data_IF_428768850500
#
_entry.id   IF_428768850500
#
_cell.length_a   1.000
_cell.length_b   1.000
_cell.length_c   1.000
_cell.angle_alpha   90.00
_cell.angle_beta   90.00
_cell.angle_gamma   90.00
#
_symmetry.space_group_name_H-M   'P 1'
#
loop_
_entity.id
_entity.type
_entity.pdbx_description
1 polymer ?
#
# COMPACT_ATOMS: atom_id res chain seq x y z
N UNK A 1 -97.72 8.41 34.83
CA UNK A 1 -96.41 7.26 34.95
C UNK A 1 -96.35 7.11 36.09
N UNK A 2 -96.56 6.15 36.74
CA UNK A 2 -96.78 5.52 38.35
C UNK A 2 -95.34 6.16 39.13
N UNK A 3 -94.89 6.41 39.77
CA UNK A 3 -93.50 6.39 40.51
C UNK A 3 -92.55 5.50 40.43
N UNK A 4 -93.04 3.76 40.61
CA UNK A 4 -92.11 2.80 40.45
C UNK A 4 -92.12 2.35 38.68
N UNK A 5 -92.28 2.81 37.62
CA UNK A 5 -92.27 2.68 36.60
C UNK A 5 -91.01 3.86 36.47
N UNK A 6 -91.25 5.54 36.52
CA UNK A 6 -90.30 6.37 36.98
C UNK A 6 -88.61 5.72 37.53
N UNK A 7 -88.84 5.25 38.55
CA UNK A 7 -87.81 4.89 39.24
C UNK A 7 -86.78 3.54 38.07
N UNK A 8 -87.96 3.06 37.70
CA UNK A 8 -87.15 1.68 37.05
C UNK A 8 -86.68 1.86 35.73
N UNK A 9 -87.30 3.02 35.20
CA UNK A 9 -86.68 3.39 33.75
C UNK A 9 -85.07 4.18 34.35
N UNK A 10 -85.34 4.69 35.50
CA UNK A 10 -83.57 5.39 35.74
C UNK A 10 -82.73 4.68 36.36
N UNK A 11 -83.28 3.15 36.72
CA UNK A 11 -81.98 2.04 37.23
C UNK A 11 -81.84 1.78 35.84
N UNK A 12 -82.94 1.35 34.61
CA UNK A 12 -82.59 1.12 33.12
C UNK A 12 -81.32 2.05 32.84
N UNK A 13 -81.70 3.12 32.70
CA UNK A 13 -80.59 4.14 32.14
C UNK A 13 -79.33 3.92 32.76
N UNK A 14 -79.33 4.15 34.45
CA UNK A 14 -78.06 4.08 34.86
C UNK A 14 -77.18 2.72 34.83
N UNK A 15 -78.08 1.43 34.53
CA UNK A 15 -77.48 0.27 33.48
C UNK A 15 -76.80 0.73 32.38
N UNK A 16 -77.37 1.13 31.58
CA UNK A 16 -77.17 1.27 30.05
C UNK A 16 -75.66 2.18 30.48
N UNK A 17 -75.94 3.23 31.12
CA UNK A 17 -74.57 4.20 30.84
C UNK A 17 -73.29 3.40 31.42
N UNK A 18 -73.56 3.14 32.40
CA UNK A 18 -72.63 2.13 33.29
C UNK A 18 -72.45 1.13 31.77
N UNK A 19 -72.68 0.73 31.60
CA UNK A 19 -72.33 -0.34 30.37
C UNK A 19 -71.84 0.02 29.29
N UNK A 20 -72.30 0.96 28.87
CA UNK A 20 -71.40 2.02 28.03
C UNK A 20 -70.01 2.32 28.22
N UNK A 21 -70.32 3.36 29.65
CA UNK A 21 -68.86 3.03 30.17
C UNK A 21 -67.37 2.21 30.47
N UNK A 22 -67.76 1.09 30.76
CA UNK A 22 -67.21 -0.13 30.65
C UNK A 22 -66.84 -0.40 29.14
N UNK A 23 -67.72 -0.26 28.41
CA UNK A 23 -67.28 -0.54 26.46
C UNK A 23 -66.76 0.83 26.15
N UNK A 24 -66.39 1.80 26.53
CA UNK A 24 -65.62 2.60 26.24
C UNK A 24 -64.54 2.50 26.92
N UNK A 25 -63.89 1.68 27.49
CA UNK A 25 -62.86 1.69 28.30
C UNK A 25 -61.93 1.17 27.30
N UNK A 26 -60.48 1.90 26.45
CA UNK A 26 -59.80 1.36 25.78
C UNK A 26 -59.22 0.12 26.38
N UNK A 27 -59.22 -1.17 25.63
CA UNK A 27 -58.49 -2.47 25.48
C UNK A 27 -56.90 -1.38 26.50
N UNK A 28 -55.95 -2.00 27.42
CA UNK A 28 -54.85 -2.10 27.56
C UNK A 28 -54.25 -2.17 26.34
N UNK A 29 -53.53 -0.81 25.88
CA UNK A 29 -52.83 -1.21 24.68
C UNK A 29 -51.40 -1.55 25.46
N UNK A 30 -51.55 -2.55 24.61
CA UNK A 30 -50.18 -3.24 24.78
C UNK A 30 -48.87 -2.16 24.12
N UNK A 31 -48.31 -1.55 25.40
CA UNK A 31 -46.94 -0.81 24.78
C UNK A 31 -46.19 -2.36 24.62
N UNK A 32 -45.86 -2.42 23.54
CA UNK A 32 -44.97 -2.77 22.77
C UNK A 32 -44.27 -1.71 22.17
N UNK A 33 -43.76 -1.00 22.51
CA UNK A 33 -42.84 -0.29 22.31
C UNK A 33 -41.89 -0.81 21.57
N UNK A 34 -41.86 -1.44 20.07
CA UNK A 34 -40.82 -2.58 19.56
C UNK A 34 -39.44 -1.56 19.83
N UNK A 35 -38.49 -1.90 20.31
CA UNK A 35 -37.49 -1.79 20.78
C UNK A 35 -36.75 -1.67 19.03
N UNK A 36 -36.58 -0.64 18.92
CA UNK A 36 -36.08 -0.71 17.08
C UNK A 36 -35.09 -0.53 17.48
N UNK A 37 -33.87 -1.61 17.54
CA UNK A 37 -32.32 -1.76 17.22
C UNK A 37 -32.40 -0.92 15.99
N UNK A 38 -31.11 0.06 16.21
CA UNK A 38 -30.91 0.69 15.20
C UNK A 38 -29.39 0.72 14.56
N UNK A 39 -28.85 0.01 15.65
CA UNK A 39 -27.60 -0.03 15.69
C UNK A 39 -26.57 -1.28 16.31
N UNK A 40 -25.39 -1.58 16.51
CA UNK A 40 -24.67 -2.75 16.66
C UNK A 40 -25.30 -2.41 18.14
N UNK A 41 -24.25 -1.11 18.72
CA UNK A 41 -24.30 -1.45 20.31
C UNK A 41 -25.86 -1.74 21.21
N UNK A 42 -27.03 -0.93 20.07
CA UNK A 42 -28.05 -1.63 20.47
C UNK A 42 -28.59 -2.83 20.82
N UNK A 43 -27.87 -3.45 19.84
CA UNK A 43 -28.20 -5.01 19.33
C UNK A 43 -27.63 -6.09 20.18
N UNK A 44 -26.32 -5.41 20.90
CA UNK A 44 -25.82 -6.51 22.09
C UNK A 44 -26.23 -6.00 22.92
N UNK A 45 -26.88 -4.51 24.14
CA UNK A 45 -27.14 -4.28 24.65
C UNK A 45 -28.46 -5.07 24.82
N UNK A 46 -29.20 -5.63 24.00
CA UNK A 46 -30.53 -5.84 23.79
C UNK A 46 -30.42 -7.83 24.11
N UNK A 47 -28.71 -8.46 24.27
CA UNK A 47 -28.77 -9.45 24.63
C UNK A 47 -28.92 -10.61 23.03
N UNK A 48 -28.53 -10.15 21.57
CA UNK A 48 -28.62 -10.87 20.90
C UNK A 48 -27.43 -11.41 19.96
N UNK A 49 -27.47 -12.69 19.54
CA UNK A 49 -26.36 -13.16 19.15
C UNK A 49 -24.68 -12.54 18.27
N UNK A 50 -23.76 -12.23 18.83
CA UNK A 50 -22.60 -11.40 18.10
C UNK A 50 -21.87 -12.53 17.26
N UNK A 51 -21.73 -12.49 16.24
CA UNK A 51 -21.19 -13.86 15.23
C UNK A 51 -19.22 -13.49 15.05
N UNK A 52 -18.71 -14.65 15.10
CA UNK A 52 -17.49 -14.75 14.73
C UNK A 52 -16.92 -14.20 14.31
N UNK A 53 -16.81 -12.87 13.02
CA UNK A 53 -16.58 -12.11 12.37
C UNK A 53 -16.05 -11.12 12.79
N UNK A 54 -15.46 -10.15 11.30
CA UNK A 54 -14.47 -9.21 11.67
C UNK A 54 -14.66 -8.31 10.77
N UNK A 55 -15.59 -7.06 10.56
CA UNK A 55 -16.11 -6.47 12.26
C UNK A 55 -17.14 -7.43 12.76
N UNK A 56 -17.42 -6.98 13.77
CA UNK A 56 -18.07 -7.81 14.39
C UNK A 56 -19.45 -7.61 14.01
N UNK A 57 -20.29 -8.87 14.09
CA UNK A 57 -22.24 -8.63 13.38
C UNK A 57 -22.82 -9.30 14.78
N UNK A 58 -23.58 -8.28 14.84
CA UNK A 58 -25.19 -8.73 15.93
C UNK A 58 -26.23 -8.89 15.29
N UNK A 59 -27.04 -10.16 15.10
CA UNK A 59 -28.09 -10.81 14.58
C UNK A 59 -29.29 -10.29 15.52
N UNK A 60 -30.46 -10.15 14.68
CA UNK A 60 -31.96 -9.85 15.29
C UNK A 60 -32.73 -10.24 14.06
N UNK A 61 -33.39 -11.08 14.53
CA UNK A 61 -34.08 -12.31 13.24
C UNK A 61 -33.93 -12.29 11.68
N UNK A 62 -34.03 -11.31 10.95
CA UNK A 62 -33.66 -11.22 9.31
C UNK A 62 -32.44 -10.08 9.30
N UNK A 63 -32.15 -8.95 10.24
CA UNK A 63 -31.88 -7.89 10.57
C UNK A 63 -30.32 -8.35 10.95
N UNK A 64 -29.35 -7.65 10.55
CA UNK A 64 -27.82 -7.45 11.12
C UNK A 64 -27.83 -6.09 11.18
N UNK A 65 -26.47 -6.10 12.04
CA UNK A 65 -25.88 -4.77 12.53
C UNK A 65 -24.28 -5.22 12.91
N UNK A 66 -23.58 -4.40 12.04
CA UNK A 66 -22.23 -4.69 11.79
C UNK A 66 -21.51 -3.40 13.06
N UNK A 67 -20.43 -3.84 13.55
CA UNK A 67 -19.85 -2.49 14.28
C UNK A 67 -19.11 -1.75 13.74
N UNK A 68 -19.52 -0.23 13.76
CA UNK A 68 -18.55 1.07 13.35
C UNK A 68 -17.74 0.77 13.89
N UNK A 69 -16.14 0.18 13.38
CA UNK A 69 -15.10 0.17 14.12
C UNK A 69 -14.64 1.87 13.45
N UNK A 70 -15.03 3.11 14.27
CA UNK A 70 -13.80 4.34 13.74
C UNK A 70 -12.89 4.00 14.08
N UNK A 71 -12.44 3.78 13.20
CA UNK A 71 -10.95 3.72 12.93
C UNK A 71 -10.63 4.98 12.19
N UNK A 72 -10.10 5.88 12.13
CA UNK A 72 -9.89 7.28 11.88
C UNK A 72 -8.81 7.85 12.43
N UNK A 73 -7.59 7.72 12.29
CA UNK A 73 -6.56 8.00 13.17
C UNK A 73 -6.43 9.29 12.65
N UNK A 74 -6.24 10.03 13.21
CA UNK A 74 -6.14 11.57 12.90
C UNK A 74 -4.56 11.89 12.30
N UNK A 75 -4.31 12.65 11.38
CA UNK A 75 -2.60 13.47 11.39
C UNK A 75 -1.71 13.31 12.58
N UNK A 76 -2.06 14.14 13.70
CA UNK A 76 -1.75 13.81 14.79
C UNK A 76 -1.40 13.02 15.71
N UNK A 77 -2.06 12.16 15.65
CA UNK A 77 -1.54 10.66 15.99
C UNK A 77 -0.81 9.93 15.38
N UNK A 78 -0.86 10.11 14.16
CA UNK A 78 -0.07 9.56 12.82
C UNK A 78 1.07 9.72 12.70
N UNK A 79 1.46 11.25 13.36
CA UNK A 79 2.66 11.98 13.10
C UNK A 79 3.69 11.07 14.81
N UNK A 80 2.67 11.42 15.71
CA UNK A 80 3.85 10.92 17.28
C UNK A 80 3.99 9.94 16.62
N UNK A 81 3.41 8.59 16.51
CA UNK A 81 3.71 7.27 15.99
C UNK A 81 4.97 7.65 15.03
N UNK A 82 4.92 8.11 14.09
CA UNK A 82 5.90 8.15 12.77
C UNK A 82 6.57 8.81 13.23
N UNK A 83 7.00 10.05 14.18
CA UNK A 83 8.46 10.93 15.42
C UNK A 83 8.95 9.74 15.76
N UNK A 84 8.02 8.63 16.73
CA UNK A 84 8.77 8.05 18.06
C UNK A 84 9.34 6.60 17.14
N UNK A 85 8.94 6.34 15.91
CA UNK A 85 9.34 5.16 15.12
C UNK A 85 11.02 5.06 14.34
N UNK A 86 10.52 6.16 13.14
CA UNK A 86 11.29 6.67 12.25
C UNK A 86 12.32 7.49 12.26
N UNK A 87 11.85 8.45 13.15
CA UNK A 87 13.12 9.42 13.77
C UNK A 87 14.25 9.12 14.82
N UNK A 88 15.52 9.08 14.31
CA UNK A 88 16.53 9.47 15.68
C UNK A 88 17.47 10.23 15.45
N UNK A 89 17.19 11.08 15.93
CA UNK A 89 18.51 12.19 16.39
C UNK A 89 18.90 13.07 15.46
N UNK A 90 18.59 14.26 15.32
CA UNK A 90 18.63 14.94 13.77
C UNK A 90 17.93 14.74 13.00
N UNK A 91 17.01 13.75 12.63
CA UNK A 91 16.51 13.66 11.54
C UNK A 91 14.76 14.54 11.90
N UNK A 92 14.31 14.88 10.63
CA UNK A 92 12.73 15.03 11.11
C UNK A 92 11.55 14.91 9.95
N UNK A 93 10.51 15.33 10.53
CA UNK A 93 9.35 14.37 9.09
C UNK A 93 8.97 15.79 8.72
N UNK A 94 8.77 15.93 7.35
CA UNK A 94 8.68 17.09 6.89
C UNK A 94 6.86 17.43 7.54
N UNK A 95 6.60 18.62 7.03
CA UNK A 95 5.19 19.26 7.24
C UNK A 95 4.09 18.66 6.29
N UNK A 96 2.89 18.28 6.92
CA UNK A 96 1.75 17.49 6.74
C UNK A 96 1.99 16.13 6.40
N UNK A 97 0.88 15.53 6.77
CA UNK A 97 0.95 13.86 6.13
C UNK A 97 -0.28 13.58 5.21
N UNK A 98 0.05 12.81 4.38
CA UNK A 98 -1.03 12.34 3.45
C UNK A 98 -1.77 10.87 3.73
N UNK A 99 -2.99 11.07 3.68
CA UNK A 99 -3.85 9.74 4.45
C UNK A 99 -3.89 9.17 2.97
N UNK A 100 -3.64 7.40 2.84
CA UNK A 100 -4.18 6.85 1.67
C UNK A 100 -5.00 5.90 2.01
N UNK A 101 -6.62 5.84 1.67
CA UNK A 101 -7.41 5.07 2.12
C UNK A 101 -7.65 3.80 1.44
N UNK A 102 -6.69 3.52 0.27
CA UNK A 102 -6.95 2.25 0.08
C UNK A 102 -6.07 1.08 0.72
N UNK A 103 -5.06 1.94 1.02
CA UNK A 103 -4.35 1.12 2.16
C UNK A 103 -3.88 1.28 3.80
N UNK A 104 -5.53 2.08 3.71
CA UNK A 104 -5.12 2.80 5.45
C UNK A 104 -4.14 2.92 5.87
N UNK A 105 -3.46 3.48 5.48
CA UNK A 105 -2.06 4.03 5.59
C UNK A 105 -2.06 6.19 5.80
N UNK A 106 -1.07 6.45 6.79
CA UNK A 106 -0.95 7.80 6.27
C UNK A 106 0.88 7.66 6.57
N UNK A 107 1.46 8.58 5.22
CA UNK A 107 2.81 8.92 4.64
C UNK A 107 3.37 10.11 4.89
N UNK A 108 4.22 10.33 5.68
CA UNK A 108 4.82 11.83 6.13
C UNK A 108 6.14 11.56 5.51
N UNK A 109 6.16 12.74 4.58
CA UNK A 109 8.14 12.66 4.03
C UNK A 109 9.09 12.91 5.42
N UNK A 110 10.00 12.00 4.72
CA UNK A 110 10.61 11.82 6.06
C UNK A 110 12.58 12.65 6.12
N UNK A 111 13.20 13.33 6.38
CA UNK A 111 14.48 13.65 6.19
C UNK A 111 15.39 12.54 7.28
N UNK A 112 15.77 11.96 7.27
CA UNK A 112 16.74 11.24 7.57
C UNK A 112 17.84 11.23 7.22
N UNK A 113 19.21 10.95 8.27
CA UNK A 113 20.66 10.90 8.12
C UNK A 113 20.79 9.55 7.16
N UNK A 114 20.07 8.91 7.05
CA UNK A 114 20.65 7.88 5.96
C UNK A 114 20.11 8.53 4.85
N UNK A 115 20.91 7.95 3.43
CA UNK A 115 20.51 8.46 2.44
C UNK A 115 20.62 7.54 1.15
N UNK A 116 19.75 7.18 0.29
CA UNK A 116 19.90 6.30 -1.15
C UNK A 116 19.71 7.19 -1.90
N UNK A 117 20.33 6.96 -2.71
CA UNK A 117 20.48 7.66 -4.02
C UNK A 117 19.42 7.78 -4.92
N UNK A 118 18.38 8.53 -5.68
CA UNK A 118 17.57 8.33 -6.21
C UNK A 118 16.13 8.17 -5.64
N UNK A 119 15.75 7.70 -4.44
CA UNK A 119 15.05 7.69 -3.33
C UNK A 119 14.65 8.82 -2.46
N UNK A 120 13.69 9.21 -2.01
CA UNK A 120 12.79 9.74 -0.74
C UNK A 120 12.62 8.92 0.22
N UNK A 121 12.90 8.79 1.56
CA UNK A 121 12.31 8.07 1.97
C UNK A 121 10.87 8.69 2.79
N UNK A 122 9.95 8.05 3.39
CA UNK A 122 8.73 8.43 4.01
C UNK A 122 8.42 7.81 5.21
N UNK A 123 8.32 7.86 6.07
CA UNK A 123 7.44 7.14 7.26
C UNK A 123 5.81 6.91 7.25
N UNK A 124 5.73 5.54 7.03
CA UNK A 124 4.20 5.21 6.46
C UNK A 124 4.14 4.14 8.06
N UNK A 125 2.73 4.98 8.62
CA UNK A 125 2.21 4.69 9.91
C UNK A 125 1.32 4.00 8.97
N UNK A 126 0.60 2.21 9.92
CA UNK A 126 -0.48 1.77 9.41
C UNK A 126 -1.50 2.26 10.65
N UNK A 127 -2.87 2.42 10.10
CA UNK A 127 -4.12 2.58 10.84
C UNK A 127 -4.66 1.20 11.39
N UNK A 128 -4.59 0.39 10.65
CA UNK A 128 -5.02 -0.91 11.60
C UNK A 128 -3.55 -1.37 13.01
N UNK A 129 -2.48 -1.01 12.39
CA UNK A 129 -1.76 -1.81 13.30
C UNK A 129 -1.08 -0.69 14.33
N UNK A 130 -1.31 0.08 13.87
CA UNK A 130 -0.75 1.31 14.55
C UNK A 130 1.34 1.02 14.81
N UNK A 131 1.56 0.84 13.80
CA UNK A 131 2.64 0.85 13.60
C UNK A 131 3.36 1.47 12.41
N UNK A 132 4.47 2.06 12.64
CA UNK A 132 5.57 2.83 11.84
C UNK A 132 6.29 2.34 10.84
N UNK A 133 6.43 2.31 9.55
CA UNK A 133 8.12 1.82 8.71
C UNK A 133 8.38 2.59 7.60
N UNK A 134 9.96 2.37 7.60
CA UNK A 134 10.44 3.51 6.49
C UNK A 134 9.79 2.59 5.11
N UNK A 135 9.17 3.56 4.45
CA UNK A 135 9.58 3.53 2.73
C UNK A 135 10.43 4.13 1.80
N UNK A 136 11.15 3.70 1.15
CA UNK A 136 11.87 4.32 0.16
C UNK A 136 10.92 4.65 -0.86
N UNK A 137 10.65 5.67 -1.26
CA UNK A 137 9.88 6.19 -2.57
C UNK A 137 11.43 6.52 -3.59
N UNK A 138 11.82 5.14 -4.26
CA UNK A 138 12.51 5.24 -5.22
C UNK A 138 11.40 5.81 -6.51
N UNK A 139 12.61 6.74 -7.87
CA UNK A 139 11.96 6.95 -9.04
C UNK A 139 12.35 5.72 -9.57
N UNK A 140 11.14 5.22 -10.36
CA UNK A 140 11.10 4.01 -10.98
C UNK A 140 11.72 4.55 -12.27
N UNK A 141 12.64 3.35 -12.45
CA UNK A 141 13.74 3.95 -13.98
C UNK A 141 14.40 4.95 -13.34
N UNK A 142 15.53 4.96 -12.16
CA UNK A 142 17.03 5.09 -12.70
C UNK A 142 18.15 3.97 -11.88
N UNK A 143 18.88 3.26 -12.79
CA UNK A 143 19.74 2.37 -12.38
C UNK A 143 21.00 3.12 -12.19
N UNK A 144 20.96 4.50 -11.79
CA UNK A 144 22.17 5.18 -11.34
C UNK A 144 23.31 4.58 -10.03
N UNK A 145 23.27 3.42 -10.25
CA UNK A 145 24.19 2.46 -9.62
C UNK A 145 25.05 1.56 -9.97
N UNK A 146 25.68 2.58 -11.39
CA UNK A 146 26.64 1.23 -12.46
C UNK A 146 27.37 0.37 -11.71
N UNK A 147 27.06 -1.40 -12.14
CA UNK A 147 28.01 -1.78 -12.15
C UNK A 147 28.31 -1.84 -13.65
N UNK A 148 29.83 -2.41 -13.83
CA UNK A 148 30.05 -1.85 -15.31
C UNK A 148 28.76 -2.81 -16.25
N UNK A 149 28.36 -3.71 -15.86
CA UNK A 149 27.37 -4.76 -16.36
C UNK A 149 26.33 -4.08 -16.89
N UNK A 150 25.43 -3.10 -16.12
CA UNK A 150 24.34 -2.60 -16.77
C UNK A 150 24.37 -1.68 -17.75
N UNK A 151 25.71 -0.49 -17.34
CA UNK A 151 26.05 0.12 -18.47
C UNK A 151 26.18 0.02 -19.73
N UNK A 152 27.12 -1.19 -19.67
CA UNK A 152 27.37 -1.64 -20.91
C UNK A 152 26.12 -2.35 -21.63
N UNK A 153 25.46 -3.01 -21.27
CA UNK A 153 23.86 -3.20 -21.66
C UNK A 153 23.67 -2.26 -22.15
N UNK A 154 23.05 -1.19 -21.06
CA UNK A 154 22.46 -0.18 -22.11
C UNK A 154 23.40 0.32 -23.55
N UNK A 155 24.62 0.65 -23.15
CA UNK A 155 25.56 0.92 -24.35
C UNK A 155 25.25 0.15 -25.46
N UNK A 156 25.00 -0.83 -25.78
CA UNK A 156 25.08 -2.30 -26.37
C UNK A 156 22.95 -2.71 -26.86
N UNK A 157 22.67 -1.79 -25.91
CA UNK A 157 21.21 -1.73 -26.43
C UNK A 157 20.39 -0.42 -27.24
N UNK A 158 21.53 0.60 -27.58
CA UNK A 158 21.26 1.54 -27.92
C UNK A 158 22.15 1.78 -29.18
N UNK A 159 22.80 1.13 -29.39
CA UNK A 159 23.70 0.49 -30.56
C UNK A 159 23.31 -0.20 -30.71
N UNK A 160 22.68 -1.21 -30.53
CA UNK A 160 22.10 -2.34 -31.44
C UNK A 160 20.46 -2.51 -31.10
N UNK A 161 19.68 -1.17 -30.96
CA UNK A 161 18.81 -1.00 -30.71
C UNK A 161 17.29 -2.38 -31.29
N UNK A 162 18.12 -3.13 -32.19
CA UNK A 162 17.00 -4.42 -32.70
C UNK A 162 16.78 -5.54 -31.82
N UNK A 163 17.54 -5.41 -31.30
CA UNK A 163 18.35 -6.42 -29.70
C UNK A 163 18.30 -6.05 -28.57
N UNK A 164 17.73 -4.65 -28.37
CA UNK A 164 17.59 -4.41 -27.00
C UNK A 164 16.87 -5.06 -25.82
N UNK A 165 16.14 -5.99 -26.26
CA UNK A 165 15.38 -6.87 -25.39
C UNK A 165 16.10 -8.10 -25.10
N UNK A 166 16.65 -8.94 -26.45
CA UNK A 166 17.38 -10.08 -26.43
C UNK A 166 18.71 -9.90 -26.37
N UNK A 167 19.40 -9.27 -26.00
CA UNK A 167 20.99 -8.70 -26.28
C UNK A 167 21.15 -9.07 -24.54
N UNK A 168 22.40 -10.03 -24.14
CA UNK A 168 22.63 -10.17 -22.83
C UNK A 168 24.41 -9.89 -23.14
N UNK A 169 24.56 -9.63 -22.15
CA UNK A 169 26.42 -9.35 -21.65
C UNK A 169 26.60 -10.09 -20.61
N UNK A 170 27.73 -10.66 -20.93
CA UNK A 170 28.48 -11.36 -19.22
C UNK A 170 30.60 -10.88 -19.10
N UNK A 171 30.35 -10.07 -18.30
CA UNK A 171 31.54 -9.61 -17.55
C UNK A 171 32.75 -11.01 -17.24
N UNK A 172 33.57 -11.17 -18.08
CA UNK A 172 34.42 -11.95 -17.36
C UNK A 172 35.56 -11.07 -16.63
N UNK A 173 36.32 -9.84 -17.18
CA UNK A 173 37.05 -9.11 -16.18
C UNK A 173 36.39 -7.85 -16.29
N UNK A 174 36.78 -7.12 -15.21
CA UNK A 174 36.57 -5.56 -14.42
C UNK A 174 37.47 -5.70 -13.68
N UNK A 175 37.56 -3.90 -13.89
CA UNK A 175 38.49 -2.77 -12.93
C UNK A 175 37.61 -1.93 -13.24
N UNK A 176 38.18 -0.50 -12.21
CA UNK A 176 37.23 0.51 -11.95
C UNK A 176 36.99 1.28 -13.05
N UNK A 177 37.74 1.11 -14.49
CA UNK A 177 37.81 1.95 -15.56
C UNK A 177 37.94 0.91 -16.72
N UNK A 178 37.83 -0.47 -16.87
CA UNK A 178 37.99 -1.17 -17.97
C UNK A 178 37.28 -2.53 -17.45
N UNK A 179 36.68 -3.14 -18.57
CA UNK A 179 35.95 -4.52 -18.77
C UNK A 179 35.94 -4.62 -20.01
N UNK A 180 35.94 -6.40 -19.74
CA UNK A 180 35.72 -7.08 -20.64
C UNK A 180 35.44 -8.70 -20.82
N UNK A 181 34.31 -8.58 -21.54
CA UNK A 181 33.40 -10.09 -21.36
C UNK A 181 32.67 -10.11 -23.03
N UNK A 182 31.48 -11.08 -22.72
CA UNK A 182 31.12 -11.29 -24.34
C UNK A 182 29.99 -10.82 -24.24
N UNK A 183 29.14 -10.68 -25.51
CA UNK A 183 27.72 -10.10 -25.95
C UNK A 183 27.26 -11.09 -26.47
N UNK A 184 25.84 -11.58 -26.06
CA UNK A 184 25.32 -12.44 -27.21
C UNK A 184 23.40 -11.52 -27.95
N UNK A 185 23.57 -11.55 -28.94
CA UNK A 185 21.97 -10.72 -29.71
C UNK A 185 20.86 -11.91 -29.13
N UNK A 186 21.47 -13.18 -29.40
CA UNK A 186 19.99 -13.85 -29.20
C UNK A 186 20.39 -15.20 -28.21
N UNK A 187 19.46 -14.97 -27.09
CA UNK A 187 19.92 -16.47 -26.62
C UNK A 187 19.95 -17.78 -26.76
N UNK A 188 20.98 -18.54 -26.74
CA UNK A 188 21.34 -19.91 -27.27
C UNK A 188 22.44 -19.52 -28.46
N UNK A 189 22.46 -18.16 -29.04
CA UNK A 189 23.46 -18.16 -30.05
C UNK A 189 24.62 -17.51 -30.16
N UNK A 190 25.92 -18.16 -30.74
CA UNK A 190 26.87 -17.02 -30.25
C UNK A 190 27.48 -15.88 -30.73
N UNK A 191 27.79 -15.08 -29.66
CA UNK A 191 28.30 -14.15 -28.95
C UNK A 191 29.53 -13.58 -29.82
N UNK A 192 29.63 -12.61 -29.54
CA UNK A 192 30.80 -11.34 -29.81
C UNK A 192 31.95 -11.41 -28.31
N UNK A 193 32.97 -10.69 -28.90
CA UNK A 193 33.73 -10.79 -27.20
C UNK A 193 33.50 -8.91 -27.43
N UNK A 194 33.50 -7.96 -26.34
CA UNK A 194 33.85 -6.29 -26.18
C UNK A 194 35.04 -6.49 -25.09
N UNK A 195 35.50 -4.99 -25.20
CA UNK A 195 36.36 -4.41 -24.66
C UNK A 195 35.32 -2.96 -24.28
N UNK A 196 35.76 -2.58 -23.03
CA UNK A 196 35.07 -1.24 -22.69
C UNK A 196 36.18 -0.55 -21.57
N UNK A 197 36.51 0.54 -21.75
CA UNK A 197 36.85 1.48 -20.80
C UNK A 197 35.95 2.70 -20.56
N UNK A 198 36.65 3.70 -19.17
CA UNK A 198 35.77 4.83 -18.54
C UNK A 198 37.02 5.55 -19.34
N UNK A 199 36.02 6.31 -19.96
CA UNK A 199 36.60 8.38 -20.67
C UNK A 199 36.31 8.92 -20.51
N UNK A 200 36.42 9.99 -20.05
CA UNK A 200 36.44 11.42 -19.45
C UNK A 200 35.11 10.87 -17.75
N UNK A 201 35.35 9.67 -17.40
CA UNK A 201 34.50 9.30 -16.48
C UNK A 201 33.42 8.19 -16.70
N UNK A 202 33.26 8.35 -17.97
CA UNK A 202 31.77 7.45 -19.00
C UNK A 202 32.58 5.96 -19.42
N UNK A 203 31.43 5.68 -18.95
CA UNK A 203 31.97 3.77 -20.01
C UNK A 203 31.68 4.07 -21.91
N UNK A 204 32.63 3.64 -22.14
CA UNK A 204 32.44 3.36 -23.77
C UNK A 204 32.98 2.30 -24.28
N UNK A 205 32.45 1.51 -24.78
CA UNK A 205 32.66 0.61 -25.78
C UNK A 205 33.73 0.73 -26.58
N UNK A 206 34.22 0.42 -26.54
CA UNK A 206 35.94 0.64 -27.37
C UNK A 206 36.20 -0.48 -28.31
N UNK A 207 35.80 -1.81 -28.32
CA UNK A 207 35.84 -2.85 -29.12
C UNK A 207 34.84 -3.67 -28.58
N UNK A 208 33.90 -4.44 -30.34
CA UNK A 208 33.01 -5.53 -29.82
C UNK A 208 33.52 -5.82 -31.45
N UNK A 209 32.69 -7.28 -31.01
CA UNK A 209 33.01 -8.13 -32.55
C UNK A 209 33.60 -9.97 -32.21
N UNK A 210 33.51 -10.40 -33.32
CA UNK A 210 34.12 -11.87 -33.33
C UNK A 210 35.53 -11.95 -34.04
N UNK A 211 36.22 -10.53 -34.37
CA UNK A 211 37.35 -10.26 -34.53
C UNK A 211 38.77 -10.26 -33.97
N UNK A 212 39.65 -10.79 -34.11
CA UNK A 212 40.89 -10.41 -33.35
C UNK A 212 41.17 -9.20 -32.51
N UNK A 213 41.27 -9.13 -30.98
CA UNK A 213 41.20 -7.77 -30.47
C UNK A 213 42.88 -7.20 -31.05
N UNK A 214 42.64 -5.74 -31.50
CA UNK A 214 43.91 -5.07 -31.56
C UNK A 214 44.70 -4.44 -30.26
N UNK A 215 46.08 -5.08 -30.43
CA UNK A 215 46.52 -4.58 -29.64
C UNK A 215 47.14 -2.88 -29.10
N UNK A 216 46.60 -1.99 -30.13
CA UNK A 216 46.41 -0.39 -30.53
C UNK A 216 45.16 -0.27 -29.21
N UNK A 217 44.55 -1.00 -28.31
CA UNK A 217 43.57 -0.75 -27.60
C UNK A 217 44.52 -0.79 -26.20
N UNK A 218 45.70 -0.91 -25.84
CA UNK A 218 46.84 -0.58 -24.82
C UNK A 218 46.79 0.96 -24.90
N UNK A 219 46.47 1.66 -25.77
CA UNK A 219 46.49 3.29 -25.68
C UNK A 219 45.36 3.38 -24.70
N UNK A 220 44.20 2.81 -24.26
CA UNK A 220 42.97 2.75 -23.60
C UNK A 220 43.43 2.53 -22.46
N UNK A 221 44.83 2.15 -21.62
CA UNK A 221 44.99 1.65 -20.47
C UNK A 221 44.71 0.51 -20.14
N UNK A 222 44.12 -0.55 -20.88
CA UNK A 222 44.05 -1.78 -20.72
C UNK A 222 44.91 -2.65 -20.11
N UNK A 223 44.54 -3.55 -18.38
CA UNK A 223 45.82 -4.33 -18.35
C UNK A 223 46.49 -5.61 -18.94
N UNK A 224 47.38 -5.55 -19.03
CA UNK A 224 48.12 -7.05 -19.92
C UNK A 224 47.13 -7.83 -19.86
N UNK A 225 46.91 -8.51 -18.97
CA UNK A 225 45.50 -10.01 -18.78
C UNK A 225 44.66 -9.64 -19.49
N UNK A 226 44.08 -8.56 -19.66
CA UNK A 226 42.79 -8.08 -20.50
C UNK A 226 42.86 -8.04 -22.10
N UNK A 227 44.29 -8.22 -22.81
CA UNK A 227 44.68 -8.03 -23.67
C UNK A 227 45.79 -9.42 -24.13
N UNK A 228 46.02 -9.92 -23.45
CA UNK A 228 46.77 -11.25 -23.51
C UNK A 228 46.67 -11.96 -24.87
N UNK A 229 45.43 -11.86 -25.40
CA UNK A 229 45.12 -12.73 -26.89
C UNK A 229 45.16 -11.80 -27.86
N UNK A 230 45.20 -10.42 -27.71
CA UNK A 230 46.01 -9.02 -28.68
C UNK A 230 46.85 -9.90 -29.99
N UNK A 231 45.59 -9.52 -30.80
CA UNK A 231 46.75 -9.33 -32.65
C UNK A 231 46.99 -8.16 -33.56
N UNK A 232 47.80 -7.81 -34.11
CA UNK A 232 48.59 -6.50 -34.92
C UNK A 232 47.58 -7.44 -36.34
#
# INVERSE_FOLDING_TARGET
MSKKAIVFLLVVIALVIVYAYFYKAPAPQDNENPITITNFEECVAAGNPVMESYPRQCGVGDKTFTEIINTTMTEAEARLIAEQTCIKGGEALTSGGIYNANSKTWWFDANLNSTQQGCNPACVVSEETKTAEINWRCTGLIPFGESAGETLRQLFAQKYPIYAETLSIRIEKETENHARGTITFVDGEPGGIFLAAKIGGQWQIVFDGNGQIPCALSSYGFPADMLSDCAE
#
